data_IF_057981681285
#
_entry.id   IF_057981681285
#
_cell.length_a   1.000
_cell.length_b   1.000
_cell.length_c   1.000
_cell.angle_alpha   90.00
_cell.angle_beta   90.00
_cell.angle_gamma   90.00
#
_symmetry.space_group_name_H-M   'P 1'
#
loop_
_entity.id
_entity.type
_entity.pdbx_description
1 polymer ?
#
# COMPACT_ATOMS: atom_id res chain seq x y z
N UNK A 1 4.39 -3.68 22.32
CA UNK A 1 3.48 -4.48 21.09
C UNK A 1 3.57 -3.73 19.83
N UNK A 2 3.88 -4.52 18.75
CA UNK A 2 4.33 -3.26 17.44
C UNK A 2 2.97 -3.42 16.47
N UNK A 3 2.22 -2.88 16.06
CA UNK A 3 1.33 -2.16 15.32
C UNK A 3 1.33 -3.32 13.54
N UNK A 4 0.17 -3.19 13.30
CA UNK A 4 0.41 -3.90 11.78
C UNK A 4 1.40 -2.74 11.06
N UNK A 5 1.56 -1.41 10.85
CA UNK A 5 2.30 -0.63 10.62
C UNK A 5 3.09 -0.52 10.60
N UNK A 6 3.53 -1.13 12.51
CA UNK A 6 5.41 -0.67 12.41
C UNK A 6 5.71 -2.28 11.72
N UNK A 7 4.99 -3.56 11.81
CA UNK A 7 5.68 -4.38 10.87
C UNK A 7 5.85 -4.38 9.63
N UNK A 8 4.94 -4.06 9.08
CA UNK A 8 5.05 -3.52 7.57
C UNK A 8 6.22 -2.86 7.29
N UNK A 9 6.27 -1.82 8.41
CA UNK A 9 7.33 -0.76 7.86
C UNK A 9 8.85 -1.65 7.86
N UNK A 10 8.73 -2.25 9.37
CA UNK A 10 9.89 -3.26 9.09
C UNK A 10 10.28 -3.93 8.17
N UNK A 11 9.13 -4.58 7.66
CA UNK A 11 9.06 -5.62 6.67
C UNK A 11 9.64 -4.97 5.33
N UNK A 12 8.96 -3.73 4.98
CA UNK A 12 9.45 -2.86 3.40
C UNK A 12 10.65 -2.33 3.54
N UNK A 13 11.28 -2.17 5.06
CA UNK A 13 13.42 -1.88 5.24
C UNK A 13 13.46 -3.02 5.23
N UNK A 14 13.24 -4.04 5.30
CA UNK A 14 14.34 -5.09 5.49
C UNK A 14 14.30 -5.31 3.97
N UNK A 15 13.23 -5.76 3.02
CA UNK A 15 13.08 -5.99 1.89
C UNK A 15 14.07 -5.24 1.21
N UNK A 16 14.14 -3.84 1.10
CA UNK A 16 14.59 -2.82 0.74
C UNK A 16 16.12 -2.82 0.44
N UNK A 17 16.38 -2.92 1.91
CA UNK A 17 18.08 -2.96 2.56
C UNK A 17 18.54 -4.32 1.40
N UNK A 18 17.75 -5.41 1.39
CA UNK A 18 18.29 -6.61 1.09
C UNK A 18 18.39 -6.66 -0.70
N UNK A 19 17.39 -6.31 -0.50
CA UNK A 19 17.27 -6.30 -2.50
C UNK A 19 17.27 -5.14 -3.42
N UNK A 20 17.22 -4.10 -2.57
CA UNK A 20 16.92 -2.87 -3.22
C UNK A 20 16.00 -2.77 -4.69
N UNK A 21 16.58 -2.52 -5.48
CA UNK A 21 15.68 -2.05 -6.78
C UNK A 21 15.36 -3.44 -7.74
N UNK A 22 16.61 -4.68 -7.27
CA UNK A 22 16.55 -5.20 -8.53
C UNK A 22 16.08 -7.04 -8.72
N UNK A 23 15.44 -7.10 -7.23
CA UNK A 23 15.64 -8.14 -7.16
C UNK A 23 13.94 -8.98 -7.11
N UNK A 24 13.29 -8.14 -7.57
CA UNK A 24 11.58 -8.52 -7.27
C UNK A 24 10.95 -9.12 -8.86
N UNK A 25 10.03 -10.29 -8.52
CA UNK A 25 9.45 -10.54 -8.99
C UNK A 25 8.69 -9.53 -10.08
N UNK A 26 8.43 -9.75 -11.38
CA UNK A 26 7.82 -9.25 -12.30
C UNK A 26 6.65 -8.37 -11.83
N UNK A 27 6.65 -7.42 -11.92
CA UNK A 27 5.14 -6.33 -11.59
C UNK A 27 4.62 -6.09 -9.91
N UNK A 28 5.43 -6.93 -9.44
CA UNK A 28 5.31 -6.56 -7.72
C UNK A 28 6.87 -5.52 -7.05
N UNK A 29 6.73 -4.93 -6.73
CA UNK A 29 7.81 -4.25 -5.36
C UNK A 29 7.11 -4.15 -4.17
N UNK A 30 8.45 -3.73 -3.47
CA UNK A 30 7.96 -3.90 -2.00
C UNK A 30 6.74 -2.60 -1.52
N UNK A 31 6.31 -1.96 -2.07
CA UNK A 31 5.35 -1.01 -1.93
C UNK A 31 4.03 -1.43 -2.44
N UNK A 32 3.96 -2.48 -3.53
CA UNK A 32 3.13 -3.02 -3.92
C UNK A 32 2.51 -3.97 -2.71
N UNK A 33 3.66 -4.84 -2.38
CA UNK A 33 3.42 -6.00 -1.33
C UNK A 33 2.82 -5.37 0.00
N UNK A 34 3.15 -4.00 0.29
CA UNK A 34 3.00 -3.41 2.07
C UNK A 34 1.43 -2.90 1.44
N UNK A 35 1.17 -2.40 0.47
CA UNK A 35 -0.12 -1.71 -0.04
C UNK A 35 -1.35 -2.85 0.15
N UNK A 36 -0.83 -3.93 -0.30
CA UNK A 36 -1.50 -5.29 -0.24
C UNK A 36 -1.82 -5.76 0.78
N UNK A 37 -1.37 -6.21 1.46
CA UNK A 37 -1.06 -6.35 3.13
C UNK A 37 -2.24 -5.57 3.99
N UNK A 38 -2.48 -4.37 3.64
CA UNK A 38 -2.84 -3.04 4.67
C UNK A 38 -4.42 -3.27 3.80
N UNK A 39 -4.44 -3.36 2.77
CA UNK A 39 -5.81 -3.69 1.75
C UNK A 39 -6.53 -4.75 1.77
N UNK A 40 -6.08 -6.20 2.06
CA UNK A 40 -6.20 -6.69 2.51
C UNK A 40 -7.27 -7.45 4.26
N UNK A 41 -7.07 -6.65 4.62
CA UNK A 41 -7.68 -6.58 6.26
C UNK A 41 -9.10 -6.45 5.91
N UNK A 42 -9.37 -7.45 6.50
CA UNK A 42 -11.19 -7.74 6.68
C UNK A 42 -11.79 -7.82 5.16
N UNK A 43 -11.21 -8.06 3.95
CA UNK A 43 -12.05 -8.30 3.01
C UNK A 43 -11.29 -9.56 1.87
N UNK A 44 -11.97 -9.69 1.31
CA UNK A 44 -11.64 -11.02 0.11
C UNK A 44 -10.00 -10.41 -0.64
N UNK A 45 -9.48 -11.15 -1.19
CA UNK A 45 -8.14 -10.43 -2.12
C UNK A 45 -8.72 -10.32 -3.38
N UNK A 46 -10.18 -10.49 -4.06
CA UNK A 46 -10.58 -10.16 -5.59
C UNK A 46 -11.05 -8.58 -4.99
N UNK A 47 -11.26 -8.37 -3.99
CA UNK A 47 -11.44 -6.73 -3.77
C UNK A 47 -9.91 -5.99 -3.91
N UNK A 48 -9.11 -6.31 -3.28
CA UNK A 48 -7.75 -6.13 -3.11
C UNK A 48 -7.45 -5.53 -4.54
N UNK A 49 -7.34 -6.95 -5.21
CA UNK A 49 -7.53 -7.05 -6.56
C UNK A 49 -7.78 -5.92 -7.38
N UNK A 50 -9.43 -5.50 -7.07
CA UNK A 50 -9.80 -4.40 -7.70
C UNK A 50 -9.06 -3.07 -7.18
N UNK A 51 -8.38 -2.94 -6.28
CA UNK A 51 -8.35 -1.93 -5.44
C UNK A 51 -6.74 -1.28 -5.95
N UNK A 52 -6.13 -2.66 -5.86
CA UNK A 52 -4.58 -2.24 -6.88
C UNK A 52 -4.58 -1.57 -8.59
N UNK A 53 -5.56 -2.45 -9.03
CA UNK A 53 -6.04 -1.83 -10.38
C UNK A 53 -6.37 -0.51 -10.64
N UNK A 54 -7.22 0.02 -9.33
CA UNK A 54 -7.99 1.55 -9.84
C UNK A 54 -5.99 2.21 -9.32
N UNK A 55 -6.07 1.94 -8.22
CA UNK A 55 -3.75 2.50 -7.88
C UNK A 55 -3.26 2.56 -8.74
N UNK A 56 -3.18 1.82 -9.81
CA UNK A 56 -2.24 1.37 -11.10
C UNK A 56 -2.73 2.81 -12.10
N UNK A 57 -4.31 2.29 -12.66
CA UNK A 57 -4.81 2.66 -13.51
C UNK A 57 -4.56 4.46 -13.15
N UNK A 58 -4.76 4.98 -12.06
CA UNK A 58 -4.29 6.38 -11.40
C UNK A 58 -2.84 6.82 -11.36
N UNK A 59 -1.92 5.57 -11.67
CA UNK A 59 -0.51 5.87 -11.31
C UNK A 59 -0.46 6.31 -9.97
N UNK A 60 -0.77 5.79 -9.35
CA UNK A 60 -1.00 5.71 -7.78
C UNK A 60 0.31 4.79 -6.89
N UNK A 61 0.85 4.27 -7.62
CA UNK A 61 1.39 3.31 -6.86
C UNK A 61 3.10 3.84 -6.84
N UNK A 62 3.17 4.93 -6.18
CA UNK A 62 4.78 5.08 -5.80
C UNK A 62 4.33 5.89 -4.35
N UNK A 63 5.69 5.79 -3.62
CA UNK A 63 5.51 6.51 -2.74
C UNK A 63 5.35 8.05 -3.05
N UNK A 64 5.77 8.63 -3.60
CA UNK A 64 5.74 10.02 -4.38
C UNK A 64 4.28 10.39 -3.93
N UNK A 65 3.60 9.31 -4.97
CA UNK A 65 2.01 9.83 -5.78
C UNK A 65 1.13 9.73 -4.01
N UNK A 66 0.95 8.19 -3.51
CA UNK A 66 0.53 8.39 -2.05
C UNK A 66 0.64 9.53 -1.19
N UNK A 67 1.86 9.72 -1.04
CA UNK A 67 2.16 10.60 -0.26
C UNK A 67 1.74 12.24 -0.44
N UNK A 68 1.58 12.09 -1.61
CA UNK A 68 0.87 13.73 -2.23
C UNK A 68 -0.72 13.60 -2.37
N UNK A 69 -1.02 12.33 -2.75
CA UNK A 69 -2.54 12.02 -2.69
C UNK A 69 -3.82 12.58 -1.74
N UNK A 70 -4.65 13.23 -1.51
CA UNK A 70 -5.24 13.80 -0.70
C UNK A 70 -5.96 12.34 -0.12
N UNK A 71 -6.05 11.96 1.67
CA UNK A 71 -6.71 10.61 1.71
C UNK A 71 -8.22 10.48 1.69
N UNK A 72 -9.11 11.84 1.01
CA UNK A 72 -10.49 11.15 0.07
C UNK A 72 -10.12 11.21 -1.34
N UNK A 73 -9.22 10.88 -1.57
CA UNK A 73 -9.52 10.96 -3.42
C UNK A 73 -8.95 9.44 -3.23
N UNK A 74 -7.57 8.99 -2.42
CA UNK A 74 -7.18 7.69 -2.02
C UNK A 74 -8.35 6.58 -1.75
N UNK A 75 -9.01 6.78 -0.63
CA UNK A 75 -10.04 6.06 -0.25
C UNK A 75 -11.04 5.90 -1.52
N UNK A 76 -11.32 6.81 -2.60
CA UNK A 76 -12.07 6.38 -3.44
C UNK A 76 -11.21 5.45 -4.61
N UNK A 77 -9.90 5.41 -4.64
CA UNK A 77 -9.76 4.27 -5.28
C UNK A 77 -9.44 3.58 -4.82
N UNK A 78 -9.77 3.15 -3.40
CA UNK A 78 -9.64 1.86 -2.61
C UNK A 78 -10.81 1.46 -2.18
N UNK A 79 -11.94 2.22 -2.87
CA UNK A 79 -13.72 1.87 -2.48
C UNK A 79 -13.19 0.19 -2.40
N UNK A 80 -12.44 -0.51 -3.29
CA UNK A 80 -13.38 -1.81 -3.62
C UNK A 80 -13.41 -2.63 -2.39
N UNK A 81 -11.79 -2.54 -1.28
CA UNK A 81 -11.45 -2.90 -0.48
C UNK A 81 -12.39 -2.98 0.79
N UNK A 82 -12.85 -1.99 0.40
CA UNK A 82 -13.95 -2.12 1.83
C UNK A 82 -13.18 -1.20 2.82
N UNK A 83 -13.66 -0.63 3.79
CA UNK A 83 -13.45 0.18 4.77
C UNK A 83 -11.94 1.22 4.57
N UNK A 84 -12.28 1.18 3.24
CA UNK A 84 -11.79 2.20 2.52
C UNK A 84 -11.16 3.52 3.20
N UNK A 85 -11.98 4.40 4.42
CA UNK A 85 -11.55 5.21 5.28
C UNK A 85 -10.63 5.19 5.82
N UNK A 86 -10.72 3.89 6.83
CA UNK A 86 -9.71 3.18 8.01
C UNK A 86 -8.36 3.32 6.88
N UNK A 87 -8.29 2.08 5.90
CA UNK A 87 -7.25 2.29 5.40
C UNK A 87 -6.66 3.16 4.46
N UNK A 88 -7.45 3.95 3.93
CA UNK A 88 -7.02 5.23 3.11
C UNK A 88 -6.11 5.90 4.27
N UNK A 89 -6.42 5.93 5.25
CA UNK A 89 -5.71 6.78 6.34
C UNK A 89 -4.45 5.82 7.13
N UNK A 90 -4.75 4.52 7.27
CA UNK A 90 -3.05 3.42 7.42
C UNK A 90 -2.04 3.93 6.27
N UNK A 91 -2.50 3.50 5.06
CA UNK A 91 -1.57 4.17 3.23
C UNK A 91 -0.83 5.20 3.71
N UNK A 92 -1.52 6.12 3.94
CA UNK A 92 -1.13 7.57 4.75
C UNK A 92 -0.18 7.80 5.43
N UNK A 93 -0.25 6.98 6.72
CA UNK A 93 0.59 6.71 7.69
C UNK A 93 1.76 5.63 7.20
N UNK A 94 1.73 4.74 6.67
CA UNK A 94 2.54 3.70 6.45
C UNK A 94 3.12 4.82 4.96
N UNK A 95 2.95 5.48 4.27
CA UNK A 95 3.86 6.36 3.40
C UNK A 95 4.65 7.28 3.73
N UNK A 96 3.81 8.26 4.94
CA UNK A 96 4.42 9.16 5.47
C UNK A 96 5.58 8.72 6.52
N UNK A 97 5.69 7.04 6.70
CA UNK A 97 6.72 7.08 8.13
C UNK A 97 8.06 5.89 6.50
N UNK A 98 7.97 6.30 5.27
CA UNK A 98 8.74 5.50 4.93
C UNK A 98 9.07 6.43 3.39
N UNK A 99 8.32 7.20 3.44
CA UNK A 99 8.94 8.39 2.62
C UNK A 99 9.65 9.31 2.99
#
# INVERSE_FOLDING_TARGET
>A
MSSTGETLLEFYRAMHSRFGHQAWWPGQTPLEICVGAILTQNTAWTNVERALANLQAAEAVSLRRLHEMPAPELAGLIRPAEYFNIKAKRLKNFVAAVY
#
